data_IF_780099880131
#
_entry.id   IF_780099880131
#
_cell.length_a   1.000
_cell.length_b   1.000
_cell.length_c   1.000
_cell.angle_alpha   90.00
_cell.angle_beta   90.00
_cell.angle_gamma   90.00
#
_symmetry.space_group_name_H-M   'P 1'
#
loop_
_entity.id
_entity.type
_entity.pdbx_description
1 polymer ?
#
# COMPACT_ATOMS: atom_id res chain seq x y z
N UNK A 1 2.40 13.61 14.59
CA UNK A 1 1.88 13.75 12.84
C UNK A 1 2.43 13.79 11.92
N UNK A 2 1.80 12.74 10.91
CA UNK A 2 3.02 12.25 9.82
C UNK A 2 1.95 13.22 8.60
N UNK A 3 2.69 14.00 8.08
CA UNK A 3 2.17 14.74 6.80
C UNK A 3 2.43 14.23 5.91
N UNK A 4 2.87 12.97 5.12
CA UNK A 4 3.06 11.79 4.06
C UNK A 4 2.16 10.96 4.47
N UNK A 5 2.78 9.37 3.83
CA UNK A 5 2.22 8.30 3.40
C UNK A 5 3.29 7.72 3.96
N UNK A 6 2.40 6.85 5.43
CA UNK A 6 2.98 5.37 5.46
C UNK A 6 3.18 4.45 4.92
N UNK A 7 4.01 3.76 4.53
CA UNK A 7 3.97 2.52 4.10
C UNK A 7 4.22 1.45 4.59
N UNK A 8 2.67 0.32 4.76
CA UNK A 8 3.00 -0.78 5.38
C UNK A 8 2.90 -1.75 4.95
N UNK A 9 4.20 -2.45 5.05
CA UNK A 9 4.85 -4.10 4.76
C UNK A 9 4.06 -5.28 5.20
N UNK A 10 3.52 -6.15 4.60
CA UNK A 10 2.70 -7.27 5.24
C UNK A 10 3.22 -8.51 4.87
N UNK A 11 4.57 -9.23 5.27
CA UNK A 11 4.66 -10.95 4.64
C UNK A 11 5.50 -11.47 5.48
N UNK A 12 4.67 -12.80 5.59
CA UNK A 12 5.22 -13.69 6.89
C UNK A 12 6.17 -14.31 7.22
N UNK A 13 7.03 -13.67 6.32
CA UNK A 13 8.82 -14.28 5.97
C UNK A 13 9.40 -12.84 6.96
N UNK A 14 10.09 -13.08 7.81
CA UNK A 14 10.88 -12.02 8.17
C UNK A 14 11.87 -11.11 7.76
N UNK A 15 12.54 -12.53 6.67
CA UNK A 15 13.45 -11.89 5.84
C UNK A 15 13.19 -10.90 5.11
N UNK A 16 12.38 -11.51 4.19
CA UNK A 16 11.45 -11.17 3.31
C UNK A 16 11.43 -9.09 3.67
N UNK A 17 10.28 -8.69 4.83
CA UNK A 17 9.96 -8.16 5.43
C UNK A 17 11.46 -7.21 5.47
N UNK A 18 12.41 -7.28 5.87
CA UNK A 18 13.49 -6.54 6.45
C UNK A 18 14.39 -6.32 5.35
N UNK A 19 14.11 -6.99 4.29
CA UNK A 19 14.86 -7.14 2.69
C UNK A 19 13.95 -5.94 1.99
N UNK A 20 12.44 -5.82 1.91
CA UNK A 20 11.86 -4.83 1.43
C UNK A 20 12.16 -3.57 2.38
N UNK A 21 11.75 -3.80 3.30
CA UNK A 21 11.96 -2.48 4.60
C UNK A 21 13.25 -1.79 4.19
N UNK A 22 14.28 -1.83 3.75
CA UNK A 22 15.78 -1.85 3.37
C UNK A 22 15.94 -1.35 1.96
N UNK A 23 14.96 -2.09 1.11
CA UNK A 23 15.27 -1.42 -0.15
C UNK A 23 13.98 -0.24 -0.37
N UNK A 24 13.08 0.04 -0.05
CA UNK A 24 11.82 1.04 1.08
C UNK A 24 13.09 2.33 1.26
N UNK A 25 13.18 2.14 1.78
CA UNK A 25 14.01 3.45 2.37
C UNK A 25 15.30 3.74 2.21
N UNK A 26 15.46 2.97 1.16
CA UNK A 26 16.67 3.83 -0.13
C UNK A 26 16.11 5.11 -0.67
N UNK A 27 15.17 5.00 -1.28
CA UNK A 27 14.25 5.77 -2.21
C UNK A 27 12.96 6.70 -1.25
N UNK A 28 12.75 6.50 -0.25
CA UNK A 28 11.13 6.83 0.58
C UNK A 28 11.52 7.20 1.93
N UNK A 29 11.24 8.77 1.71
CA UNK A 29 11.31 9.16 3.14
C UNK A 29 9.94 10.40 3.26
N UNK A 30 8.84 9.70 2.38
CA UNK A 30 7.45 10.81 2.67
C UNK A 30 6.89 10.17 3.95
N UNK A 31 6.96 9.10 4.54
CA UNK A 31 6.13 8.72 5.86
C UNK A 31 7.07 7.40 6.67
N UNK A 32 6.15 6.98 7.46
CA UNK A 32 6.70 6.20 8.48
C UNK A 32 6.73 4.38 7.29
N UNK A 33 8.16 3.73 7.55
CA UNK A 33 7.91 2.51 7.18
C UNK A 33 7.55 1.16 7.81
N UNK A 34 6.12 0.49 8.08
CA UNK A 34 6.41 -0.54 8.74
C UNK A 34 6.15 -1.60 8.59
N UNK A 35 6.37 -2.36 9.48
CA UNK A 35 6.73 -4.02 8.52
C UNK A 35 6.03 -4.74 9.67
N UNK A 36 5.19 -5.90 9.33
CA UNK A 36 4.24 -6.75 9.94
C UNK A 36 4.42 -8.35 9.39
N UNK A 37 4.80 -9.10 9.97
CA UNK A 37 4.96 -10.71 9.88
C UNK A 37 3.35 -11.54 10.16
N UNK A 38 2.40 -10.45 11.02
CA UNK A 38 1.36 -11.43 10.98
C UNK A 38 0.58 -10.33 10.75
N UNK A 39 -0.67 -11.01 9.85
CA UNK A 39 -2.29 -9.89 9.47
C UNK A 39 -2.65 -9.48 10.19
N UNK A 40 -3.16 -10.35 11.36
CA UNK A 40 -3.94 -9.69 12.34
C UNK A 40 -3.67 -8.58 13.34
N UNK A 41 -1.83 -8.20 13.48
CA UNK A 41 -1.49 -7.54 13.93
C UNK A 41 -1.24 -5.92 12.96
N UNK A 42 -1.05 -6.33 11.75
CA UNK A 42 -1.21 -5.15 10.59
C UNK A 42 -2.41 -4.80 10.81
N UNK A 43 -3.56 -5.23 10.76
CA UNK A 43 -5.14 -5.14 10.66
C UNK A 43 -5.55 -4.04 11.89
N UNK A 44 -5.07 -4.73 12.89
CA UNK A 44 -5.09 -3.76 14.91
C UNK A 44 -4.24 -2.57 14.16
N UNK A 45 -3.88 -2.21 13.47
CA UNK A 45 -2.64 -0.89 13.48
C UNK A 45 -3.03 -0.51 12.14
N UNK A 46 -3.45 -0.75 11.23
CA UNK A 46 -4.44 -0.04 10.17
C UNK A 46 -5.64 0.64 11.06
N UNK A 47 -6.77 -0.17 12.03
CA UNK A 47 -8.10 0.06 12.55
C UNK A 47 -7.46 1.47 13.17
N UNK A 48 -6.40 1.57 14.00
CA UNK A 48 -5.75 2.62 15.34
C UNK A 48 -5.18 3.33 14.64
N UNK A 49 -5.03 3.33 12.99
CA UNK A 49 -4.24 4.51 12.39
C UNK A 49 -5.08 5.68 12.52
N UNK A 50 -4.24 6.74 12.57
CA UNK A 50 -5.05 8.27 12.51
C UNK A 50 -5.61 8.69 11.56
N UNK A 51 -4.93 8.19 10.29
CA UNK A 51 -5.37 8.69 8.66
C UNK A 51 -6.02 7.07 8.15
N UNK A 52 -6.59 7.47 7.05
CA UNK A 52 -7.05 6.29 5.94
C UNK A 52 -6.78 6.29 4.80
N UNK A 53 -5.51 6.71 4.96
CA UNK A 53 -4.52 6.46 3.64
C UNK A 53 -3.61 6.40 3.93
N UNK A 54 -2.75 4.89 3.15
CA UNK A 54 -1.08 4.40 3.35
C UNK A 54 -0.70 3.56 1.82
N UNK A 55 0.47 3.27 1.93
CA UNK A 55 0.69 2.37 0.65
C UNK A 55 0.80 1.14 1.03
N UNK A 56 0.25 -0.19 0.92
CA UNK A 56 0.31 -1.28 0.72
C UNK A 56 1.58 -2.13 0.18
N UNK A 57 2.46 -3.09 0.71
CA UNK A 57 3.25 -3.47 0.02
C UNK A 57 2.81 -5.44 0.61
N UNK A 58 1.95 -5.80 0.23
CA UNK A 58 1.42 -7.34 0.79
C UNK A 58 1.62 -8.45 -0.08
N UNK A 59 2.37 -9.58 1.06
CA UNK A 59 2.37 -10.75 -0.10
C UNK A 59 1.22 -11.69 -0.15
N UNK A 60 0.78 -12.09 -1.45
CA UNK A 60 -0.78 -12.86 -1.07
C UNK A 60 -1.15 -13.94 -0.22
N UNK A 61 -0.02 -14.79 0.10
CA UNK A 61 -0.19 -15.65 0.56
C UNK A 61 0.42 -16.01 2.01
N UNK A 62 -0.50 -15.35 3.12
CA UNK A 62 -0.19 -15.11 4.48
C UNK A 62 -0.39 -16.22 5.01
N UNK A 63 -0.45 -16.54 6.04
CA UNK A 63 -0.37 -17.49 7.40
C UNK A 63 -1.70 -17.90 7.35
N UNK A 64 -2.69 -17.30 7.61
CA UNK A 64 -4.05 -17.75 8.01
C UNK A 64 -4.83 -17.03 7.10
N UNK A 65 -4.23 -15.87 6.47
CA UNK A 65 -5.41 -15.09 5.41
C UNK A 65 -4.72 -14.38 4.05
N UNK A 66 -5.44 -14.09 2.74
CA UNK A 66 -4.72 -13.34 1.99
C UNK A 66 -4.61 -12.36 1.95
N UNK A 67 -3.89 -11.49 1.06
CA UNK A 67 -3.57 -9.81 1.33
C UNK A 67 -4.89 -9.81 0.66
N UNK A 68 -5.71 -10.11 -0.23
CA UNK A 68 -7.12 -9.49 -0.61
C UNK A 68 -8.17 -10.01 1.09
N UNK A 69 -8.00 -10.86 1.35
CA UNK A 69 -8.83 -10.44 2.87
C UNK A 69 -8.44 -9.92 3.70
N UNK A 70 -6.87 -9.55 4.00
CA UNK A 70 -6.28 -8.40 5.10
C UNK A 70 -6.76 -6.82 3.81
N UNK A 71 -6.83 -6.47 2.80
CA UNK A 71 -7.67 -5.56 2.25
C UNK A 71 -8.57 -5.12 2.68
N UNK A 72 -9.41 -6.49 2.38
CA UNK A 72 -11.35 -6.43 2.67
C UNK A 72 -11.36 -5.66 3.81
N UNK A 73 -10.62 -6.38 5.13
CA UNK A 73 -10.83 -5.71 6.46
C UNK A 73 -10.73 -4.42 6.87
N UNK A 74 -9.75 -4.21 6.05
CA UNK A 74 -9.26 -2.32 6.12
C UNK A 74 -10.14 -1.47 4.98
N UNK A 75 -10.79 -1.86 4.67
CA UNK A 75 -11.58 -1.21 3.01
C UNK A 75 -12.12 0.09 3.72
N UNK A 76 -13.24 -0.45 4.95
CA UNK A 76 -14.00 0.68 5.37
C UNK A 76 -12.94 1.71 5.50
N UNK A 77 -12.20 1.75 6.36
CA UNK A 77 -11.24 2.88 6.48
C UNK A 77 -10.41 3.33 5.73
N UNK A 78 -9.80 2.30 4.88
CA UNK A 78 -8.79 2.80 3.95
C UNK A 78 -9.65 2.65 2.50
N UNK A 79 -10.25 3.47 1.84
CA UNK A 79 -11.33 3.72 0.63
C UNK A 79 -10.33 3.41 -0.49
N UNK A 80 -9.23 3.86 -0.49
CA UNK A 80 -8.06 3.38 -1.58
C UNK A 80 -6.89 2.15 -1.55
N UNK A 81 -7.88 1.41 -0.57
CA UNK A 81 -6.39 0.27 -0.20
C UNK A 81 -6.40 -0.59 -1.51
N UNK A 82 -6.57 -1.04 -2.19
CA UNK A 82 -6.87 -1.64 -3.16
C UNK A 82 -5.53 -1.26 -4.33
N UNK A 83 -6.18 0.32 -4.89
CA UNK A 83 -5.43 0.77 -5.43
C UNK A 83 -3.87 1.38 -4.92
N UNK A 84 -3.95 1.49 -3.47
CA UNK A 84 -2.77 2.08 -3.11
C UNK A 84 -1.85 0.35 -2.88
N UNK A 85 -2.24 -0.22 -3.06
CA UNK A 85 -1.46 -1.74 -3.02
C UNK A 85 -0.52 -2.22 -4.09
N UNK A 86 0.46 -2.73 -3.30
CA UNK A 86 1.62 -3.15 -4.49
C UNK A 86 1.63 -4.83 -4.02
N UNK A 87 1.17 -5.68 -4.61
CA UNK A 87 1.08 -7.37 -4.61
C UNK A 87 2.57 -8.10 -4.89
N UNK A 88 2.92 -8.94 -3.68
CA UNK A 88 4.08 -9.58 -4.00
C UNK A 88 3.67 -10.95 -4.21
N UNK A 89 4.31 -12.26 -5.11
CA UNK A 89 4.01 -13.45 -5.13
C UNK A 89 5.22 -14.20 -5.44
N UNK A 90 5.52 -15.55 -4.76
CA UNK A 90 6.20 -16.18 -5.73
C UNK A 90 5.84 -16.30 -6.55
N UNK A 91 4.47 -16.40 -6.91
CA UNK A 91 4.10 -17.73 -8.16
C UNK A 91 2.78 -16.20 -9.07
N UNK A 92 2.60 -15.60 -9.66
CA UNK A 92 1.70 -14.85 -10.10
C UNK A 92 1.07 -15.86 -11.13
N UNK A 93 0.33 -16.35 -10.67
CA UNK A 93 -0.96 -17.51 -11.64
C UNK A 93 -2.18 -16.71 -11.88
N UNK A 94 -2.85 -16.87 -12.65
CA UNK A 94 -3.87 -16.71 -13.87
C UNK A 94 -4.96 -15.94 -12.88
N UNK A 95 -4.68 -17.09 -11.48
CA UNK A 95 -6.27 -16.90 -10.64
C UNK A 95 -5.45 -15.61 -9.65
N UNK A 96 -4.24 -15.41 -9.85
CA UNK A 96 -3.84 -14.65 -8.82
C UNK A 96 -4.21 -13.19 -9.42
N UNK A 97 -3.66 -12.86 -10.89
CA UNK A 97 -4.02 -11.94 -11.62
C UNK A 97 -5.65 -11.38 -11.63
N UNK A 98 -6.65 -12.88 -12.24
CA UNK A 98 -7.79 -11.91 -12.27
C UNK A 98 -8.17 -11.56 -11.14
N UNK A 99 -7.57 -12.27 -9.63
CA UNK A 99 -8.28 -11.38 -8.16
C UNK A 99 -8.01 -9.84 -8.29
N UNK A 100 -6.79 -9.55 -8.66
CA UNK A 100 -6.39 -8.46 -8.94
C UNK A 100 -6.43 -7.31 -9.79
N UNK A 101 -6.84 -7.61 -10.96
CA UNK A 101 -7.95 -7.16 -11.88
C UNK A 101 -9.26 -6.78 -11.75
N UNK A 102 -9.74 -7.87 -10.93
CA UNK A 102 -11.16 -7.44 -10.24
C UNK A 102 -11.36 -6.72 -8.85
N UNK A 103 -9.97 -6.41 -8.45
CA UNK A 103 -9.54 -5.68 -7.22
C UNK A 103 -9.30 -4.42 -7.35
N UNK A 104 -9.07 -3.95 -8.73
CA UNK A 104 -8.54 -2.20 -9.07
C UNK A 104 -7.04 -2.45 -8.32
N UNK A 105 -6.66 -3.66 -8.12
CA UNK A 105 -5.08 -3.63 -8.12
C UNK A 105 -4.23 -3.69 -9.17
N UNK A 106 -3.13 -2.55 -9.55
CA UNK A 106 -2.49 -3.03 -10.37
C UNK A 106 -0.96 -2.97 -10.47
N UNK A 107 -1.09 -2.93 -9.42
CA UNK A 107 1.00 -3.32 -9.11
C UNK A 107 0.68 -5.09 -8.29
N UNK A 108 1.41 -5.63 -9.22
CA UNK A 108 1.98 -7.03 -8.98
C UNK A 108 3.23 -7.54 -9.20
N UNK A 109 4.00 -7.56 -8.37
CA UNK A 109 5.62 -8.35 -8.80
C UNK A 109 5.39 -9.63 -8.32
N UNK A 110 6.22 -10.05 -9.14
CA UNK A 110 6.65 -11.21 -8.18
C UNK A 110 8.51 -11.27 -7.61
N UNK A 111 8.36 -12.56 -7.23
CA UNK A 111 9.46 -12.79 -6.17
C UNK A 111 10.60 -13.27 -6.90
N UNK A 112 11.86 -13.05 -7.23
CA UNK A 112 12.63 -11.77 -6.14
C UNK A 112 12.32 -10.57 -6.55
N UNK A 113 11.90 -9.57 -5.91
CA UNK A 113 11.46 -8.48 -5.68
C UNK A 113 12.65 -7.90 -6.02
N UNK A 114 12.71 -6.90 -7.48
CA UNK A 114 13.75 -6.45 -8.11
C UNK A 114 13.12 -4.64 -7.55
N UNK A 115 14.03 -3.99 -7.05
CA UNK A 115 14.44 -2.64 -6.58
C UNK A 115 13.59 -1.54 -7.60
N UNK A 116 13.94 -1.70 -8.64
CA UNK A 116 13.52 -0.58 -9.76
C UNK A 116 12.04 -1.20 -9.61
N UNK A 117 11.98 -2.10 -9.73
CA UNK A 117 10.00 -2.92 -9.76
C UNK A 117 9.28 -1.85 -8.89
N UNK A 118 9.62 -2.13 -7.81
CA UNK A 118 9.25 -1.79 -6.34
C UNK A 118 9.64 0.03 -6.38
N UNK A 119 10.00 0.30 -6.63
CA UNK A 119 10.39 1.83 -6.57
C UNK A 119 9.46 2.30 -7.68
N UNK A 120 9.53 1.97 -8.83
CA UNK A 120 8.32 2.47 -9.74
C UNK A 120 7.06 2.07 -9.42
N UNK A 121 6.79 1.36 -8.46
CA UNK A 121 5.30 0.57 -8.07
C UNK A 121 5.30 2.40 -6.77
N UNK A 122 5.98 2.31 -5.79
CA UNK A 122 5.55 3.12 -4.63
C UNK A 122 5.68 4.44 -5.75
N UNK A 123 6.38 5.29 -6.35
CA UNK A 123 6.36 6.25 -7.02
C UNK A 123 4.97 6.77 -7.65
N UNK A 124 4.59 5.62 -8.09
CA UNK A 124 3.14 5.82 -9.01
C UNK A 124 2.44 6.44 -8.29
N UNK A 125 1.73 5.35 -6.66
CA UNK A 125 0.77 5.76 -6.18
C UNK A 125 1.45 7.15 -5.27
N UNK A 126 2.54 7.54 -4.83
CA UNK A 126 3.00 8.44 -4.79
C UNK A 126 2.83 9.64 -5.35
N UNK A 127 2.34 9.36 -6.98
CA UNK A 127 2.23 10.68 -7.79
C UNK A 127 1.00 11.10 -7.99
N UNK A 128 0.21 10.12 -7.58
CA UNK A 128 -1.03 10.48 -7.91
C UNK A 128 -1.75 11.54 -6.78
N UNK A 129 -1.21 11.19 -5.52
CA UNK A 129 -1.88 12.13 -4.39
C UNK A 129 -0.69 13.62 -4.38
N UNK A 130 0.44 13.61 -4.86
CA UNK A 130 1.04 14.77 -4.87
C UNK A 130 0.01 15.69 -6.34
N UNK A 131 0.01 14.94 -7.13
CA UNK A 131 -0.86 15.47 -8.12
C UNK A 131 -2.37 16.14 -7.92
N UNK A 132 -3.10 15.18 -6.80
CA UNK A 132 -4.06 15.76 -6.38
C UNK A 132 -3.83 16.93 -5.20
N UNK A 133 -2.70 17.03 -4.66
CA UNK A 133 -2.25 18.36 -3.94
C UNK A 133 -2.03 19.36 -4.44
N UNK A 134 -1.27 19.31 -5.58
CA UNK A 134 -0.52 20.40 -6.86
C UNK A 134 -2.50 20.85 -6.74
N UNK A 135 -3.36 19.93 -7.32
CA UNK A 135 -5.03 20.67 -8.11
C UNK A 135 -5.40 21.31 -6.90
N UNK A 136 -5.32 20.85 -5.47
CA UNK A 136 -6.13 21.57 -4.58
C UNK A 136 -5.30 22.91 -3.92
N UNK A 137 -4.07 23.12 -4.55
CA UNK A 137 -3.35 24.38 -4.27
C UNK A 137 -3.50 25.24 -5.03
N UNK A 138 -3.60 24.93 -6.28
CA UNK A 138 -3.76 25.58 -7.82
C UNK A 138 -5.21 26.45 -8.35
N UNK A 139 -6.42 25.17 -7.47
CA UNK A 139 -7.92 25.76 -7.38
C UNK A 139 -8.29 26.25 -5.54
N UNK A 140 -8.43 27.26 -5.20
CA UNK A 140 -8.68 27.26 -3.95
C UNK A 140 -10.38 26.93 -3.82
N UNK A 141 -11.36 27.46 -4.94
CA UNK A 141 -12.38 26.62 -5.02
C UNK A 141 -13.00 24.94 -5.24
N UNK A 142 -11.80 24.37 -5.21
CA UNK A 142 -11.80 22.99 -5.45
C UNK A 142 -11.70 22.59 -4.22
N UNK A 143 -10.91 23.31 -3.48
CA UNK A 143 -10.46 22.96 -2.46
C UNK A 143 -11.70 23.34 -0.93
N UNK A 144 -11.83 24.49 -1.16
CA UNK A 144 -13.15 24.95 -0.27
C UNK A 144 -14.38 23.70 -0.77
N UNK A 145 -14.77 23.07 -2.05
CA UNK A 145 -16.01 22.41 -1.90
C UNK A 145 -15.85 21.09 -1.19
N UNK A 146 -14.50 20.84 -1.29
CA UNK A 146 -13.82 19.18 -0.74
C UNK A 146 -14.28 19.40 0.68
N UNK A 147 -13.92 20.46 1.36
CA UNK A 147 -13.89 20.72 2.89
C UNK A 147 -15.51 20.56 3.10
N UNK A 148 -16.45 21.11 1.72
CA UNK A 148 -17.90 21.04 2.74
C UNK A 148 -18.36 19.84 2.47
N UNK A 149 -17.79 18.61 1.66
CA UNK A 149 -18.20 17.80 1.57
C UNK A 149 -18.34 16.85 2.79
#
# INVERSE_FOLDING_TARGET
MSEGLDLIIVDDDPEVCEMITETIERFYAWGDVIAFTNAGEATDYCLAHETGVAIFVLDVFLENETAFTFLDSISDKFSMAYEDSIIITGNASDDVVNVCVASDITHLLEKPVRSYALQLAVRAIVSKYMTFAKKLMAEPALAERIRRL
#
